data_IF_845344840403
#
_entry.id   IF_845344840403
#
_cell.length_a   1.000
_cell.length_b   1.000
_cell.length_c   1.000
_cell.angle_alpha   90.00
_cell.angle_beta   90.00
_cell.angle_gamma   90.00
#
_symmetry.space_group_name_H-M   'P 1'
#
loop_
_entity.id
_entity.type
_entity.pdbx_description
1 polymer ?
#
# COMPACT_ATOMS: atom_id res chain seq x y z
N UNK A 1 22.83 50.21 54.92
CA UNK A 1 21.63 49.42 54.40
C UNK A 1 21.91 49.94 52.90
N UNK A 2 22.42 48.13 52.66
CA UNK A 2 21.35 47.00 52.47
C UNK A 2 20.47 47.00 51.75
N UNK A 3 20.14 46.73 50.40
CA UNK A 3 20.52 45.52 49.47
C UNK A 3 20.17 45.66 47.88
N UNK A 4 21.20 44.60 47.40
CA UNK A 4 21.21 44.42 46.03
C UNK A 4 19.59 44.30 45.67
N UNK A 5 19.47 44.05 44.47
CA UNK A 5 18.45 42.71 43.43
C UNK A 5 18.41 42.95 42.16
N UNK A 6 18.75 41.66 41.88
CA UNK A 6 19.31 41.11 40.66
C UNK A 6 17.95 39.94 39.79
N UNK A 7 18.10 40.41 38.67
CA UNK A 7 17.64 39.52 37.61
C UNK A 7 15.90 38.84 37.25
N UNK A 8 15.30 38.83 36.10
CA UNK A 8 15.04 37.73 35.84
C UNK A 8 14.55 38.10 33.97
N UNK A 9 15.87 38.22 33.31
CA UNK A 9 15.51 38.22 31.78
C UNK A 9 15.06 36.38 31.41
N UNK A 10 13.80 36.10 31.37
CA UNK A 10 13.75 34.95 30.80
C UNK A 10 14.33 34.71 29.02
N UNK A 11 15.27 34.48 28.91
CA UNK A 11 15.92 34.19 27.53
C UNK A 11 15.21 32.33 27.85
N UNK A 12 14.31 32.72 26.89
CA UNK A 12 13.61 31.10 26.58
C UNK A 12 14.41 30.91 25.14
N UNK A 13 15.63 30.29 25.30
CA UNK A 13 16.52 29.29 24.40
C UNK A 13 15.63 28.24 23.97
N UNK A 14 14.74 28.34 22.88
CA UNK A 14 14.47 27.02 22.10
C UNK A 14 15.97 26.65 21.83
N UNK A 15 16.50 25.56 22.18
CA UNK A 15 17.15 24.63 21.75
C UNK A 15 16.67 23.59 20.65
N UNK A 16 16.69 24.03 19.39
CA UNK A 16 16.30 23.24 18.51
C UNK A 16 17.54 22.06 18.19
N UNK A 17 17.11 21.20 19.31
CA UNK A 17 17.59 19.69 19.25
C UNK A 17 17.42 19.51 17.39
N UNK A 18 18.76 18.88 17.02
CA UNK A 18 18.20 18.01 15.35
C UNK A 18 17.36 16.92 15.97
N UNK A 19 16.26 16.47 15.61
CA UNK A 19 15.37 15.38 15.68
C UNK A 19 16.22 14.36 14.84
N UNK A 20 16.80 13.19 15.94
CA UNK A 20 17.06 12.40 15.19
C UNK A 20 16.23 11.25 14.51
N UNK A 21 16.88 11.63 13.28
CA UNK A 21 15.48 10.63 12.70
C UNK A 21 15.80 9.21 13.16
N UNK A 22 15.05 9.06 13.63
CA UNK A 22 14.72 7.87 15.00
C UNK A 22 14.00 6.59 13.16
N UNK A 23 14.59 6.07 12.61
CA UNK A 23 13.70 4.87 11.84
C UNK A 23 12.92 4.29 12.61
N UNK A 24 11.57 4.37 12.47
CA UNK A 24 10.44 4.40 13.08
C UNK A 24 9.64 3.51 11.66
N UNK A 25 8.55 2.35 11.97
CA UNK A 25 8.11 1.74 11.74
C UNK A 25 7.24 2.48 10.91
N UNK A 26 6.54 2.44 9.57
CA UNK A 26 5.77 3.15 8.89
C UNK A 26 4.68 2.19 8.12
N UNK A 27 3.37 2.52 8.39
CA UNK A 27 2.19 1.77 8.74
C UNK A 27 1.70 2.63 7.15
N UNK A 28 1.17 2.14 6.41
CA UNK A 28 0.12 2.33 5.29
C UNK A 28 -0.85 1.33 5.40
N UNK A 29 -1.89 2.17 5.43
CA UNK A 29 -3.26 1.36 4.89
C UNK A 29 -4.24 2.05 4.80
N UNK A 30 -5.06 1.22 2.90
CA UNK A 30 -5.99 1.34 2.48
C UNK A 30 -7.00 0.36 2.39
N UNK A 31 -8.43 0.75 2.12
CA UNK A 31 -9.27 -0.39 1.55
C UNK A 31 -9.14 -0.17 -0.09
N UNK A 32 -9.19 -1.19 -0.49
CA UNK A 32 -8.70 -2.01 -1.80
C UNK A 32 -10.60 -2.28 -2.22
N UNK A 33 -10.59 -2.21 -3.72
CA UNK A 33 -11.88 -3.12 -4.37
C UNK A 33 -11.29 -3.37 -5.07
N UNK A 34 -11.39 -4.53 -5.62
CA UNK A 34 -11.04 -6.03 -6.43
C UNK A 34 -11.79 -5.65 -7.47
N UNK A 35 -11.51 -5.98 -8.93
CA UNK A 35 -11.50 -5.36 -9.83
C UNK A 35 -11.84 -7.04 -10.66
N UNK A 36 -10.52 -7.50 -11.05
CA UNK A 36 -10.85 -8.67 -12.20
C UNK A 36 -9.42 -9.46 -11.73
N UNK A 37 -9.07 -10.46 -12.21
CA UNK A 37 -7.46 -11.08 -12.18
C UNK A 37 -7.58 -11.44 -13.83
N UNK A 38 -6.27 -11.42 -14.57
CA UNK A 38 -5.81 -11.50 -15.73
C UNK A 38 -4.75 -12.47 -15.76
N UNK A 39 -4.74 -13.56 -16.72
CA UNK A 39 -4.05 -14.02 -17.34
C UNK A 39 -3.67 -14.19 -18.64
N UNK A 40 -2.26 -13.60 -18.60
CA UNK A 40 -1.43 -13.59 -19.95
C UNK A 40 -0.42 -14.55 -20.77
N UNK A 41 -0.79 -14.24 -21.89
CA UNK A 41 -0.23 -15.49 -22.59
C UNK A 41 -0.40 -16.66 -22.30
N UNK A 42 -1.98 -17.43 -22.20
CA UNK A 42 -2.68 -18.45 -22.08
C UNK A 42 -2.52 -19.38 -23.45
N UNK A 43 -1.91 -20.61 -22.87
CA UNK A 43 -1.83 -21.30 -23.80
C UNK A 43 -2.35 -23.00 -23.29
N UNK A 44 -3.52 -23.89 -23.97
CA UNK A 44 -4.18 -24.98 -23.20
C UNK A 44 -3.54 -26.09 -24.19
N UNK A 45 -2.94 -26.90 -23.78
CA UNK A 45 -1.92 -28.30 -24.29
C UNK A 45 -3.64 -29.53 -23.62
N UNK A 46 -3.63 -30.68 -24.44
CA UNK A 46 -3.99 -31.84 -24.42
C UNK A 46 -2.85 -32.51 -23.92
N UNK A 47 -3.04 -33.79 -23.14
CA UNK A 47 -2.45 -34.75 -22.36
C UNK A 47 -2.30 -35.52 -23.76
N UNK A 48 -3.15 -35.71 -24.84
CA UNK A 48 -2.53 -36.40 -25.87
C UNK A 48 -1.55 -35.28 -26.51
N UNK A 49 -0.89 -34.42 -26.21
CA UNK A 49 0.22 -33.73 -26.96
C UNK A 49 -0.31 -33.08 -28.41
N UNK A 50 -1.51 -33.29 -28.39
CA UNK A 50 -2.02 -32.09 -29.41
C UNK A 50 -2.40 -30.93 -29.27
N UNK A 51 -1.60 -29.94 -30.14
CA UNK A 51 -2.12 -28.71 -29.58
C UNK A 51 -3.23 -27.93 -30.07
N UNK A 52 -3.92 -27.57 -29.47
CA UNK A 52 -5.39 -26.80 -29.54
C UNK A 52 -4.68 -25.35 -30.29
N UNK A 53 -4.78 -24.99 -31.34
CA UNK A 53 -4.23 -23.91 -31.62
C UNK A 53 -5.44 -22.75 -31.79
N UNK A 54 -7.08 -23.10 -31.41
CA UNK A 54 -7.82 -22.04 -31.17
C UNK A 54 -8.02 -22.04 -30.02
N UNK A 55 -7.22 -22.43 -28.95
CA UNK A 55 -7.47 -21.78 -27.16
C UNK A 55 -5.76 -21.61 -26.57
N UNK A 56 -5.68 -20.34 -27.37
CA UNK A 56 -4.76 -19.25 -27.17
C UNK A 56 -5.20 -18.00 -26.60
N UNK A 57 -4.86 -17.52 -25.99
CA UNK A 57 -5.35 -15.75 -25.45
C UNK A 57 -4.02 -15.16 -25.00
N UNK A 58 -3.81 -13.98 -25.68
CA UNK A 58 -3.09 -13.02 -25.06
C UNK A 58 -3.23 -13.01 -23.76
N UNK A 59 -4.39 -12.21 -23.64
CA UNK A 59 -5.03 -11.78 -21.91
C UNK A 59 -6.79 -12.75 -21.95
N UNK A 60 -6.63 -13.29 -20.91
CA UNK A 60 -7.54 -14.13 -20.51
C UNK A 60 -8.38 -13.21 -19.23
N UNK A 61 -9.44 -12.81 -18.94
CA UNK A 61 -9.55 -12.49 -17.69
C UNK A 61 -10.40 -14.02 -16.66
N UNK A 62 -10.15 -13.37 -15.65
CA UNK A 62 -11.39 -14.84 -14.64
C UNK A 62 -12.79 -15.12 -14.93
N UNK A 63 -13.10 -13.44 -15.00
CA UNK A 63 -14.67 -13.85 -15.29
C UNK A 63 -14.93 -14.56 -16.39
N UNK A 64 -14.75 -14.65 -17.85
CA UNK A 64 -14.30 -15.17 -18.90
C UNK A 64 -13.83 -16.30 -19.03
N UNK A 65 -12.76 -16.69 -18.11
CA UNK A 65 -11.74 -17.89 -17.95
C UNK A 65 -12.86 -19.54 -18.45
N UNK A 66 -13.15 -20.06 -19.11
CA UNK A 66 -14.00 -21.28 -19.50
C UNK A 66 -12.99 -23.19 -18.96
N UNK A 67 -11.60 -22.39 -17.90
CA UNK A 67 -10.93 -23.56 -17.94
C UNK A 67 -11.37 -23.37 -16.34
N UNK A 68 -11.45 -22.19 -15.66
CA UNK A 68 -11.29 -22.60 -13.91
C UNK A 68 -10.11 -22.35 -13.43
N UNK A 69 -9.03 -21.08 -14.00
CA UNK A 69 -7.55 -21.21 -13.26
C UNK A 69 -7.77 -20.78 -12.66
N UNK A 70 -6.79 -20.89 -11.17
CA UNK A 70 -7.06 -20.21 -9.87
C UNK A 70 -6.75 -19.04 -9.69
N UNK A 71 -7.41 -18.10 -8.71
CA UNK A 71 -7.46 -16.94 -8.52
C UNK A 71 -6.44 -16.84 -7.06
N UNK A 72 -5.43 -16.05 -7.04
CA UNK A 72 -4.52 -15.62 -5.64
C UNK A 72 -5.01 -16.38 -4.27
N UNK A 73 -6.33 -16.07 -4.31
CA UNK A 73 -7.35 -15.93 -2.72
C UNK A 73 -9.09 -16.53 -3.56
N UNK A 74 -9.75 -17.39 -2.80
CA UNK A 74 -11.02 -17.77 -2.88
C UNK A 74 -12.35 -16.53 -3.00
N UNK A 75 -11.66 -15.64 -2.24
CA UNK A 75 -12.16 -14.11 -2.06
C UNK A 75 -12.43 -13.36 -2.82
N UNK A 76 -11.63 -13.47 -3.72
CA UNK A 76 -11.38 -12.23 -4.88
C UNK A 76 -13.01 -12.41 -5.58
N UNK A 77 -13.68 -12.24 -5.35
CA UNK A 77 -14.84 -11.58 -6.28
C UNK A 77 -15.12 -10.42 -6.50
N UNK A 78 -15.39 -9.90 -7.59
CA UNK A 78 -15.66 -8.39 -8.67
C UNK A 78 -16.77 -7.79 -7.63
N UNK A 79 -15.94 -6.17 -7.28
CA UNK A 79 -16.26 -5.67 -5.78
C UNK A 79 -15.99 -5.96 -4.79
N UNK A 80 -15.58 -7.06 -4.14
CA UNK A 80 -15.00 -7.56 -2.86
C UNK A 80 -14.15 -6.54 -2.15
N UNK A 81 -14.32 -6.35 -0.83
CA UNK A 81 -13.39 -4.69 -0.56
C UNK A 81 -12.41 -5.93 0.25
N UNK A 82 -11.23 -5.19 0.42
CA UNK A 82 -10.33 -6.05 1.18
C UNK A 82 -9.60 -4.59 1.79
N UNK A 83 -8.96 -4.70 3.38
CA UNK A 83 -7.84 -3.85 3.81
C UNK A 83 -6.57 -4.15 3.18
N UNK A 84 -5.82 -3.25 2.62
CA UNK A 84 -4.25 -3.09 2.21
C UNK A 84 -3.52 -2.61 3.43
N UNK A 85 -2.12 -3.22 4.27
CA UNK A 85 -1.46 -2.94 4.85
C UNK A 85 -0.37 -3.01 4.60
N UNK A 86 0.83 -2.24 4.70
CA UNK A 86 2.19 -2.14 4.10
C UNK A 86 2.69 -1.97 5.42
N UNK A 87 3.65 -1.73 6.31
CA UNK A 87 4.84 -1.82 7.03
C UNK A 87 5.53 -1.97 6.41
N UNK A 88 6.82 -1.11 6.63
CA UNK A 88 8.45 -0.88 6.44
C UNK A 88 8.95 -0.03 7.56
N UNK A 89 9.89 -0.34 7.34
CA UNK A 89 11.51 0.12 8.42
C UNK A 89 12.11 1.06 7.82
N UNK A 90 11.73 2.74 7.59
CA UNK A 90 11.99 3.50 7.22
C UNK A 90 11.52 3.68 5.59
N UNK A 91 12.02 4.00 4.53
CA UNK A 91 11.47 3.77 3.07
C UNK A 91 12.02 2.99 2.48
N UNK A 92 12.71 1.73 2.56
CA UNK A 92 13.76 1.03 1.94
C UNK A 92 13.34 -0.27 2.55
N UNK A 93 13.31 -0.77 3.40
CA UNK A 93 12.75 -2.13 4.17
C UNK A 93 11.65 -2.45 4.25
N UNK A 94 11.59 -3.58 3.35
CA UNK A 94 9.73 -4.03 3.93
C UNK A 94 9.91 -4.74 5.04
N UNK A 95 8.80 -4.67 5.65
CA UNK A 95 8.99 -5.57 6.98
C UNK A 95 7.01 -6.84 6.94
N UNK A 96 6.32 -6.19 6.34
CA UNK A 96 5.16 -6.48 5.64
C UNK A 96 4.05 -6.24 4.57
N UNK A 97 3.47 -6.69 3.99
CA UNK A 97 2.57 -6.48 2.58
C UNK A 97 1.72 -7.51 2.77
N UNK A 98 0.24 -7.13 2.87
CA UNK A 98 -1.13 -7.68 2.88
C UNK A 98 -2.18 -7.11 2.34
N UNK A 99 -3.02 -7.77 1.21
CA UNK A 99 -4.15 -7.57 0.78
C UNK A 99 -5.24 -8.29 1.42
N UNK A 100 -5.86 -7.87 2.65
CA UNK A 100 -6.25 -8.67 3.00
C UNK A 100 -5.91 -10.13 3.81
N UNK A 101 -6.23 -11.38 3.30
CA UNK A 101 -5.31 -12.80 2.97
C UNK A 101 -4.66 -12.93 2.44
N UNK A 102 -4.19 -11.81 1.45
CA UNK A 102 -3.04 -12.05 0.69
C UNK A 102 -1.69 -11.93 0.51
N UNK A 103 -1.06 -12.43 0.41
CA UNK A 103 0.25 -11.22 0.86
C UNK A 103 1.13 -11.23 -0.59
N UNK A 104 1.11 -9.81 -0.14
CA UNK A 104 1.88 -9.06 -1.45
C UNK A 104 3.63 -9.33 -1.59
N UNK A 105 4.06 -10.24 -0.51
CA UNK A 105 5.56 -10.89 -0.72
C UNK A 105 5.51 -12.60 -0.37
N UNK A 106 5.85 -13.12 -1.96
CA UNK A 106 5.99 -14.82 -1.32
C UNK A 106 6.39 -14.91 0.14
N UNK A 107 5.79 -16.80 0.36
CA UNK A 107 6.19 -16.88 1.81
C UNK A 107 7.70 -17.44 1.50
N UNK A 108 8.70 -16.39 1.82
CA UNK A 108 10.13 -16.98 1.82
C UNK A 108 11.43 -16.16 1.68
N UNK A 109 10.71 -15.00 0.28
CA UNK A 109 11.91 -14.13 0.33
C UNK A 109 12.13 -12.76 0.66
N UNK A 110 12.49 -12.13 1.99
CA UNK A 110 12.96 -11.72 2.55
C UNK A 110 14.14 -11.11 1.76
N UNK A 111 14.61 -11.35 0.94
CA UNK A 111 16.16 -11.29 0.81
C UNK A 111 16.47 -10.37 -0.59
N UNK A 112 15.17 -11.08 -1.43
CA UNK A 112 15.41 -10.45 -2.95
C UNK A 112 13.70 -9.43 -2.91
N UNK A 113 13.06 -9.06 -2.34
CA UNK A 113 11.92 -7.97 -1.85
C UNK A 113 12.56 -6.47 -1.85
N UNK A 114 11.94 -5.45 -2.54
CA UNK A 114 12.28 -4.05 -2.24
C UNK A 114 11.17 -3.31 -1.98
N UNK A 115 11.21 -1.72 -1.37
CA UNK A 115 9.89 -1.52 -1.47
C UNK A 115 10.42 0.31 -1.34
N UNK A 116 9.47 0.71 -2.44
CA UNK A 116 9.11 2.09 -2.78
C UNK A 116 7.76 2.94 -2.21
N UNK A 117 7.57 3.70 -1.59
CA UNK A 117 6.87 4.22 -1.63
C UNK A 117 5.41 5.67 -1.46
N UNK A 118 6.36 6.02 -2.68
CA UNK A 118 5.74 7.10 -3.30
C UNK A 118 6.21 7.27 -4.66
N UNK A 119 5.23 6.71 -5.74
CA UNK A 119 4.25 5.57 -5.34
C UNK A 119 4.43 4.41 -4.99
N UNK A 120 3.56 3.80 -4.17
CA UNK A 120 3.94 2.45 -3.69
C UNK A 120 4.13 1.46 -4.49
N UNK A 121 5.14 0.79 -4.33
CA UNK A 121 5.63 -0.73 -4.92
C UNK A 121 6.42 -1.65 -4.06
N UNK A 122 5.87 -2.12 -4.20
CA UNK A 122 6.64 -3.77 -3.87
C UNK A 122 7.10 -4.84 -4.59
N UNK A 123 8.21 -5.09 -4.71
CA UNK A 123 8.57 -5.88 -5.81
C UNK A 123 9.65 -6.98 -5.25
N UNK A 124 9.49 -8.54 -5.65
CA UNK A 124 10.70 -9.60 -5.50
C UNK A 124 10.85 -10.17 -6.57
N UNK A 125 11.45 -10.99 -6.55
CA UNK A 125 11.56 -11.78 -8.33
C UNK A 125 10.71 -12.36 -7.99
N UNK A 126 9.62 -13.09 -7.21
CA UNK A 126 8.27 -13.32 -8.08
C UNK A 126 7.31 -12.58 -8.16
N UNK A 127 7.03 -11.90 -7.73
CA UNK A 127 5.84 -11.01 -7.15
C UNK A 127 6.00 -9.45 -7.51
N UNK A 128 4.45 -8.88 -7.85
CA UNK A 128 5.24 -7.20 -7.26
C UNK A 128 3.67 -7.06 -7.32
N UNK A 129 3.88 -5.65 -6.61
CA UNK A 129 2.65 -5.20 -6.32
C UNK A 129 3.11 -3.51 -6.64
N UNK A 130 1.94 -2.90 -7.70
CA UNK A 130 2.27 -1.58 -8.09
C UNK A 130 0.64 -0.53 -7.70
N UNK A 131 1.10 0.64 -6.97
CA UNK A 131 0.11 1.89 -7.36
C UNK A 131 1.08 2.53 -8.66
N UNK A 132 -0.75 2.68 -9.52
CA UNK A 132 -0.46 3.20 -10.57
C UNK A 132 0.23 5.08 -10.50
N UNK A 133 0.10 5.75 -8.93
CA UNK A 133 0.48 6.89 -8.72
C UNK A 133 0.45 6.97 -7.25
N UNK A 134 0.03 8.39 -6.94
CA UNK A 134 -0.22 8.73 -5.25
C UNK A 134 -1.41 7.75 -4.84
N UNK A 135 -1.18 7.27 -3.72
CA UNK A 135 -2.20 6.96 -2.84
C UNK A 135 -3.70 7.80 -3.03
N UNK A 136 -4.34 7.94 -3.95
CA UNK A 136 -5.71 8.62 -3.38
C UNK A 136 -7.09 7.70 -4.17
N UNK A 137 -8.16 8.07 -3.60
CA UNK A 137 -9.59 7.32 -4.01
C UNK A 137 -9.40 6.98 -5.61
N UNK A 138 -9.24 5.83 -6.07
CA UNK A 138 -9.80 5.65 -7.83
C UNK A 138 -7.95 4.99 -8.23
N UNK A 139 -7.23 5.29 -7.70
CA UNK A 139 -6.02 4.94 -7.84
C UNK A 139 -6.02 3.41 -7.92
N UNK A 140 -5.33 2.93 -9.38
CA UNK A 140 -5.40 1.33 -9.60
C UNK A 140 -4.05 1.16 -8.95
N UNK A 141 -4.36 -0.43 -8.40
CA UNK A 141 -3.77 -1.25 -8.00
C UNK A 141 -3.30 -2.36 -8.82
N UNK A 142 -2.43 -2.68 -8.71
CA UNK A 142 -2.08 -3.84 -9.43
C UNK A 142 -1.17 -4.98 -8.74
N UNK A 143 -1.27 -6.21 -8.77
CA UNK A 143 -0.60 -7.34 -7.94
C UNK A 143 -0.15 -8.45 -8.76
N UNK A 144 0.77 -8.74 -9.55
CA UNK A 144 1.58 -9.53 -10.54
C UNK A 144 2.10 -10.65 -9.64
N UNK A 145 2.26 -11.47 -10.04
CA UNK A 145 3.31 -12.83 -10.17
C UNK A 145 3.77 -13.21 -11.42
N UNK A 146 4.85 -13.00 -11.48
CA UNK A 146 5.86 -13.22 -12.59
C UNK A 146 6.37 -14.69 -12.55
N UNK A 147 5.69 -15.63 -13.07
CA UNK A 147 6.72 -17.20 -12.75
C UNK A 147 7.93 -16.82 -13.70
N UNK A 148 9.32 -16.73 -13.09
CA UNK A 148 10.21 -16.59 -13.72
C UNK A 148 10.65 -17.72 -14.66
N UNK A 149 10.87 -17.36 -15.81
CA UNK A 149 11.38 -18.31 -17.18
C UNK A 149 9.95 -18.95 -17.63
N UNK A 150 9.55 -19.74 -16.74
CA UNK A 150 8.28 -20.31 -17.16
C UNK A 150 6.91 -20.39 -17.00
N UNK A 151 6.33 -19.50 -16.20
CA UNK A 151 5.29 -18.97 -16.45
C UNK A 151 4.53 -20.18 -15.22
N UNK A 152 3.22 -20.00 -15.27
CA UNK A 152 2.57 -21.01 -14.21
C UNK A 152 1.47 -21.49 -15.11
N UNK A 153 2.53 -23.37 -14.57
CA UNK A 153 1.22 -24.59 -15.28
C UNK A 153 0.16 -25.06 -14.45
N UNK A 154 -0.56 -25.74 -14.57
CA UNK A 154 -1.83 -26.18 -13.94
C UNK A 154 -2.12 -27.01 -14.78
N UNK A 155 -2.24 -28.52 -13.88
CA UNK A 155 -2.38 -29.78 -14.37
C UNK A 155 -3.70 -29.98 -14.15
N UNK A 156 -5.32 -30.36 -14.98
CA UNK A 156 -6.52 -30.45 -14.94
C UNK A 156 -6.47 -32.36 -15.14
N UNK A 157 -5.45 -33.05 -15.30
CA UNK A 157 -5.39 -34.26 -15.57
C UNK A 157 -5.97 -34.46 -17.21
N UNK A 158 -6.52 -33.85 -18.19
CA UNK A 158 -7.07 -34.30 -19.15
C UNK A 158 -6.14 -32.94 -19.98
N UNK A 159 -6.12 -32.08 -19.65
CA UNK A 159 -5.26 -30.76 -20.39
C UNK A 159 -4.45 -30.09 -18.70
N UNK A 160 -3.65 -29.76 -19.84
CA UNK A 160 -2.49 -28.46 -19.03
C UNK A 160 -3.28 -26.94 -19.43
N UNK A 161 -2.78 -26.08 -18.63
CA UNK A 161 -2.88 -24.76 -18.91
C UNK A 161 -1.55 -24.18 -18.43
N UNK A 162 -0.58 -23.27 -19.00
CA UNK A 162 0.59 -22.38 -19.39
C UNK A 162 -0.60 -21.35 -19.15
N UNK A 163 0.23 -20.25 -17.89
CA UNK A 163 0.32 -19.11 -18.95
C UNK A 163 1.52 -17.76 -18.03
N UNK A 164 2.09 -17.05 -18.74
CA UNK A 164 3.29 -16.40 -18.38
C UNK A 164 3.13 -16.05 -17.15
N UNK A 165 2.13 -14.77 -16.52
CA UNK A 165 1.97 -14.26 -15.80
C UNK A 165 -0.07 -14.36 -15.38
N UNK A 166 0.23 -14.03 -14.07
CA UNK A 166 -1.06 -13.88 -13.99
C UNK A 166 -0.98 -12.53 -13.08
N UNK A 167 -2.38 -11.28 -12.99
CA UNK A 167 -2.20 -9.75 -12.56
C UNK A 167 -3.91 -9.90 -11.91
N UNK A 168 -3.76 -9.38 -10.87
CA UNK A 168 -4.73 -9.01 -9.81
C UNK A 168 -5.21 -7.24 -9.75
N UNK A 169 -6.26 -7.32 -10.28
CA UNK A 169 -6.27 -5.66 -10.18
C UNK A 169 -7.43 -5.41 -9.32
N UNK A 170 -6.81 -4.16 -8.58
CA UNK A 170 -8.01 -3.41 -7.36
C UNK A 170 -7.94 -1.79 -7.55
N UNK A 171 -9.05 -1.26 -6.99
CA UNK A 171 -8.69 0.02 -7.30
C UNK A 171 -8.48 0.78 -5.72
N UNK A 172 -8.15 1.61 -5.19
CA UNK A 172 -8.39 2.19 -3.55
C UNK A 172 -10.33 3.13 -3.81
N UNK A 173 -10.31 2.16 -2.78
CA UNK A 173 -11.98 2.56 -2.35
C UNK A 173 -12.19 3.65 -1.20
N UNK A 174 -10.85 3.46 -0.41
CA UNK A 174 -10.97 3.96 1.43
C UNK A 174 -9.80 4.42 1.69
N UNK A 175 -9.25 5.71 2.22
CA UNK A 175 -8.12 6.12 2.58
C UNK A 175 -8.59 6.24 4.56
N UNK A 176 -7.93 5.57 4.71
CA UNK A 176 -7.76 6.05 6.62
C UNK A 176 -7.81 7.15 6.85
N UNK A 177 -9.01 7.90 7.86
CA UNK A 177 -8.72 9.25 8.11
C UNK A 177 -7.70 9.31 8.87
N UNK A 178 -6.20 10.38 8.44
CA UNK A 178 -4.87 10.95 9.08
C UNK A 178 -5.57 11.35 10.23
N UNK A 179 -5.31 11.33 11.56
CA UNK A 179 -5.89 11.71 12.96
C UNK A 179 -4.83 13.41 12.65
N UNK A 180 -5.76 14.33 12.81
CA UNK A 180 -5.68 15.60 12.99
C UNK A 180 -4.28 15.76 14.33
N UNK A 181 -3.51 16.19 14.20
CA UNK A 181 -2.27 16.69 15.78
C UNK A 181 -3.12 17.55 16.54
N UNK A 182 -3.37 16.59 17.65
CA UNK A 182 -3.87 17.54 18.67
C UNK A 182 -4.23 18.23 18.99
N UNK A 183 -3.13 19.38 18.06
CA UNK A 183 -2.45 21.03 18.28
C UNK A 183 -3.55 21.33 17.74
N UNK A 184 -4.00 20.83 16.50
CA UNK A 184 -5.14 21.06 15.45
C UNK A 184 -6.26 21.43 16.01
N UNK A 185 -6.62 20.73 17.02
CA UNK A 185 -7.80 20.73 17.70
C UNK A 185 -7.59 22.02 18.99
N UNK A 186 -6.60 22.62 19.44
CA UNK A 186 -6.08 23.53 20.51
C UNK A 186 -5.94 25.13 19.07
N UNK A 187 -5.90 25.54 18.35
CA UNK A 187 -5.84 26.71 17.36
C UNK A 187 -7.41 27.60 17.85
N UNK A 188 -8.64 26.81 18.29
CA UNK A 188 -9.49 27.57 18.54
C UNK A 188 -9.55 28.25 19.64
N UNK A 189 -9.30 27.16 20.42
CA UNK A 189 -9.07 27.62 21.97
C UNK A 189 -7.46 29.13 22.24
N UNK A 190 -6.86 28.71 21.19
CA UNK A 190 -5.33 29.74 21.28
C UNK A 190 -5.53 31.07 20.61
N UNK A 191 -6.18 30.86 19.09
CA UNK A 191 -7.14 32.34 19.13
C UNK A 191 -8.08 32.94 20.13
N UNK A 192 -8.86 32.02 20.46
CA UNK A 192 -9.61 32.96 21.72
C UNK A 192 -9.28 33.29 22.83
N UNK A 193 -8.09 33.07 23.40
CA UNK A 193 -6.92 33.72 24.04
C UNK A 193 -6.49 34.54 23.67
N UNK A 194 -5.83 34.73 22.58
CA UNK A 194 -5.29 36.09 21.71
C UNK A 194 -6.17 37.01 21.86
N UNK A 195 -7.46 36.60 21.69
CA UNK A 195 -8.54 38.00 21.25
C UNK A 195 -8.78 38.60 22.57
N UNK A 196 -9.39 37.54 23.68
CA UNK A 196 -9.10 37.99 25.19
C UNK A 196 -7.89 39.08 25.70
N UNK A 197 -7.00 38.66 25.45
CA UNK A 197 -5.79 39.01 25.69
C UNK A 197 -5.54 40.85 24.85
N UNK A 198 -5.98 40.53 23.28
CA UNK A 198 -6.19 41.59 22.85
C UNK A 198 -6.58 43.07 23.27
N UNK A 199 -8.24 42.99 23.63
CA UNK A 199 -9.14 43.14 24.55
C UNK A 199 -8.48 43.92 25.69
N UNK A 200 -7.81 43.11 26.76
CA UNK A 200 -7.47 43.57 27.55
C UNK A 200 -6.65 44.93 27.67
N UNK A 201 -5.62 44.97 26.49
CA UNK A 201 -4.97 45.63 26.28
C UNK A 201 -5.44 47.05 25.67
N UNK A 202 -6.39 47.12 25.29
CA UNK A 202 -7.19 48.16 24.66
C UNK A 202 -8.06 49.30 26.27
N UNK A 203 -8.50 48.47 27.06
CA UNK A 203 -8.86 49.02 27.83
C UNK A 203 -7.79 49.63 28.93
N UNK A 204 -6.64 49.45 28.95
CA UNK A 204 -5.74 50.17 29.91
C UNK A 204 -4.85 51.16 29.92
N UNK A 205 -5.21 51.94 28.27
CA UNK A 205 -4.89 53.04 27.88
C UNK A 205 -5.88 54.21 28.13
#
# INVERSE_FOLDING_TARGET
MSFKSWCLGLAVAAVIAPVAEASTYQTYRYGLTYVETFYDDVRVIDLSDQFLPDQNYTVLTASDDPWGLPLYHQALVPGAKFQFELVTWGDRDLVSCMIGPISCTGRGEPYYSGVRTDPITVFSELESLYFEGAAKIGTVVDFYDTAFYLGHIFDFGSYMVNTRGRHSQFVISSIPAVPLPATAALLPIGLSLLALLRRRRKRLV
#
